data_IF_089347154801
#
_entry.id   IF_089347154801
#
_cell.length_a   1.000
_cell.length_b   1.000
_cell.length_c   1.000
_cell.angle_alpha   90.00
_cell.angle_beta   90.00
_cell.angle_gamma   90.00
#
_symmetry.space_group_name_H-M   'P 1'
#
loop_
_entity.id
_entity.type
_entity.pdbx_description
1 polymer ?
#
# COMPACT_ATOMS: atom_id res chain seq x y z
N UNK A 1 -65.41 -36.90 -1.02
CA UNK A 1 -66.52 -35.65 -1.50
C UNK A 1 -65.65 -34.52 -0.76
N UNK A 2 -64.88 -33.51 -1.21
CA UNK A 2 -64.90 -32.47 -1.64
C UNK A 2 -65.19 -31.63 -0.52
N UNK A 3 -63.98 -30.53 -0.25
CA UNK A 3 -64.63 -29.74 0.93
C UNK A 3 -64.94 -28.06 0.61
N UNK A 4 -65.55 -27.04 0.41
CA UNK A 4 -65.50 -26.05 0.14
C UNK A 4 -66.37 -25.25 0.83
N UNK A 5 -66.59 -23.74 1.28
CA UNK A 5 -65.91 -22.41 0.97
C UNK A 5 -65.29 -21.85 2.60
N UNK A 6 -65.06 -21.06 2.95
CA UNK A 6 -64.05 -20.02 1.90
C UNK A 6 -64.57 -18.60 2.20
N UNK A 7 -63.90 -17.63 2.41
CA UNK A 7 -64.17 -15.76 2.78
C UNK A 7 -64.68 -15.44 4.14
N UNK A 8 -64.17 -14.47 4.88
CA UNK A 8 -63.15 -13.73 4.64
C UNK A 8 -62.90 -12.39 5.71
N UNK A 9 -62.00 -11.95 5.70
CA UNK A 9 -61.49 -10.16 6.39
C UNK A 9 -61.91 -9.75 7.93
N UNK A 10 -61.27 -10.37 8.57
CA UNK A 10 -60.66 -8.95 9.97
C UNK A 10 -59.41 -7.79 9.94
N UNK A 11 -59.01 -7.03 9.27
CA UNK A 11 -57.91 -6.45 10.17
C UNK A 11 -57.63 -6.50 10.93
N UNK A 12 -56.22 -6.32 11.77
CA UNK A 12 -56.04 -5.65 12.98
C UNK A 12 -54.50 -5.07 13.10
N UNK A 13 -54.88 -3.72 12.69
CA UNK A 13 -53.39 -3.32 13.13
C UNK A 13 -52.95 -2.89 14.12
N UNK A 14 -51.93 -3.17 14.83
CA UNK A 14 -51.21 -2.98 16.29
C UNK A 14 -49.87 -1.70 16.03
N UNK A 15 -50.47 -1.03 16.88
CA UNK A 15 -49.21 0.66 16.70
C UNK A 15 -47.85 -0.04 17.45
N UNK A 16 -46.80 0.15 17.10
CA UNK A 16 -45.63 0.19 17.69
C UNK A 16 -45.16 1.89 17.91
N UNK A 17 -45.05 1.79 19.25
CA UNK A 17 -43.98 2.81 19.80
C UNK A 17 -42.85 2.89 19.98
N UNK A 18 -42.18 4.13 19.00
CA UNK A 18 -40.92 4.15 18.53
C UNK A 18 -40.34 4.82 19.79
N UNK A 19 -39.44 4.32 21.28
CA UNK A 19 -38.87 5.06 21.80
C UNK A 19 -37.71 5.62 20.83
N UNK A 20 -37.68 7.15 21.46
CA UNK A 20 -36.11 7.50 20.73
C UNK A 20 -35.21 8.03 21.64
N UNK A 21 -34.25 7.38 21.41
CA UNK A 21 -32.62 7.31 22.50
C UNK A 21 -32.22 8.61 21.81
N UNK A 22 -32.16 9.61 22.42
CA UNK A 22 -30.97 11.02 22.03
C UNK A 22 -29.89 10.33 22.78
N UNK A 23 -29.00 9.61 22.01
CA UNK A 23 -28.07 9.82 22.11
C UNK A 23 -26.79 11.09 21.96
N UNK A 24 -26.05 11.63 22.83
CA UNK A 24 -25.30 12.71 23.26
C UNK A 24 -24.33 12.54 23.20
N UNK A 25 -23.78 12.98 21.65
CA UNK A 25 -22.53 12.30 21.42
C UNK A 25 -21.59 13.79 22.15
N UNK A 26 -20.38 13.32 22.75
CA UNK A 26 -19.19 14.33 23.27
C UNK A 26 -18.53 15.31 22.21
N UNK A 27 -18.48 16.54 22.40
CA UNK A 27 -18.32 17.59 21.32
C UNK A 27 -16.94 17.59 20.94
N UNK A 28 -16.96 18.23 19.80
CA UNK A 28 -15.49 18.15 18.97
C UNK A 28 -15.34 19.62 19.05
N UNK A 29 -14.29 19.97 19.92
CA UNK A 29 -14.23 21.79 19.87
C UNK A 29 -13.82 22.27 18.07
N UNK A 30 -14.52 23.03 18.43
CA UNK A 30 -14.31 24.14 16.65
C UNK A 30 -12.97 24.43 16.21
N UNK A 31 -12.35 24.89 15.30
CA UNK A 31 -12.83 24.89 13.86
C UNK A 31 -13.82 26.56 13.98
N UNK A 32 -12.53 27.55 13.89
CA UNK A 32 -12.61 28.75 13.68
C UNK A 32 -12.42 28.96 12.31
N UNK A 33 -13.09 30.18 11.06
CA UNK A 33 -12.61 30.31 10.24
C UNK A 33 -12.57 29.66 8.84
N UNK A 34 -13.91 28.68 8.85
CA UNK A 34 -14.23 28.08 7.72
C UNK A 34 -14.84 29.27 6.06
N UNK A 35 -13.63 29.08 5.26
CA UNK A 35 -14.27 30.27 4.05
C UNK A 35 -14.84 28.72 2.95
N UNK A 36 -15.97 29.31 2.56
CA UNK A 36 -16.23 28.13 1.74
C UNK A 36 -15.71 27.63 0.25
N UNK A 37 -14.89 26.80 0.12
CA UNK A 37 -15.24 25.86 -1.47
C UNK A 37 -13.68 25.42 -1.63
N UNK A 38 -13.11 25.08 -0.58
CA UNK A 38 -11.75 23.77 -1.03
C UNK A 38 -11.52 22.32 0.04
N UNK A 39 -11.81 21.48 -0.42
CA UNK A 39 -11.79 20.27 -0.05
C UNK A 39 -10.19 20.45 0.34
N UNK A 40 -9.96 20.16 1.74
CA UNK A 40 -8.06 19.43 2.38
C UNK A 40 -8.38 18.24 2.46
N UNK A 41 -7.12 17.65 2.53
CA UNK A 41 -6.48 16.26 2.22
C UNK A 41 -5.24 16.60 3.96
N UNK A 42 -5.70 15.44 4.59
CA UNK A 42 -4.55 15.66 5.90
C UNK A 42 -3.36 14.78 5.00
N UNK A 43 -2.26 15.79 5.46
CA UNK A 43 -0.68 14.87 4.82
C UNK A 43 0.10 14.89 5.76
N UNK A 44 0.94 13.58 6.26
CA UNK A 44 2.13 13.68 6.79
C UNK A 44 3.58 14.52 6.22
N UNK A 45 3.75 15.62 7.61
CA UNK A 45 4.80 16.16 7.04
C UNK A 45 6.35 15.49 7.72
N UNK A 46 7.34 15.25 6.64
CA UNK A 46 8.36 14.48 6.62
C UNK A 46 9.41 15.00 7.63
N UNK A 47 10.05 14.29 8.67
CA UNK A 47 11.46 15.11 9.63
C UNK A 47 12.05 15.89 9.13
N UNK A 48 12.79 16.27 10.29
CA UNK A 48 13.99 17.64 9.94
C UNK A 48 15.34 16.78 8.88
N UNK A 49 15.26 17.09 8.04
CA UNK A 49 16.86 16.57 7.33
C UNK A 49 17.68 16.24 8.08
N UNK A 50 18.63 16.98 9.23
CA UNK A 50 19.15 16.11 9.96
C UNK A 50 18.94 16.17 11.32
N UNK A 51 17.58 15.26 11.57
CA UNK A 51 16.84 14.78 12.57
C UNK A 51 16.95 13.37 12.43
N UNK A 52 16.49 12.65 13.92
CA UNK A 52 16.16 11.68 14.10
C UNK A 52 14.75 11.02 13.61
N UNK A 53 13.93 11.90 13.70
CA UNK A 53 12.26 11.87 13.19
C UNK A 53 11.92 11.51 12.09
N UNK A 54 11.21 10.20 11.10
CA UNK A 54 11.08 9.79 10.07
C UNK A 54 9.59 10.89 9.67
N UNK A 55 8.56 11.45 10.47
CA UNK A 55 8.24 12.47 10.39
C UNK A 55 8.28 13.16 11.49
N UNK A 56 6.74 14.79 10.78
CA UNK A 56 6.55 15.64 11.97
C UNK A 56 5.22 15.86 12.03
N UNK A 57 4.30 14.99 12.01
CA UNK A 57 3.12 15.01 12.53
C UNK A 57 2.11 15.29 11.07
N UNK A 58 1.26 15.77 11.36
CA UNK A 58 0.00 15.99 10.05
C UNK A 58 -0.64 17.71 9.74
N UNK A 59 -0.64 18.13 8.78
CA UNK A 59 -1.63 19.09 8.56
C UNK A 59 -2.38 19.12 7.08
N UNK A 60 -3.24 19.72 7.07
CA UNK A 60 -4.43 19.88 6.03
C UNK A 60 -3.97 21.18 5.09
N UNK A 61 -3.97 20.36 3.95
CA UNK A 61 -3.48 20.88 2.70
C UNK A 61 -4.45 21.66 1.67
N UNK A 62 -4.84 21.67 0.68
CA UNK A 62 -5.42 21.93 -0.29
C UNK A 62 -5.33 21.19 -1.17
N UNK A 63 -6.61 20.25 -1.37
CA UNK A 63 -6.52 18.93 -2.76
C UNK A 63 -5.74 19.41 -4.01
N UNK A 64 -6.39 20.62 -4.62
CA UNK A 64 -5.72 21.64 -5.34
C UNK A 64 -4.41 22.13 -5.57
N UNK A 65 -3.65 21.83 -4.56
CA UNK A 65 -2.46 22.52 -4.22
C UNK A 65 -2.47 24.42 -4.19
N UNK A 66 -1.60 25.37 -4.95
CA UNK A 66 -1.36 26.26 -5.04
C UNK A 66 -2.41 26.86 -6.31
N UNK A 67 -3.52 25.61 -6.97
CA UNK A 67 -4.45 26.15 -8.27
C UNK A 67 -3.68 27.67 -9.24
N UNK A 68 -2.66 26.78 -9.55
CA UNK A 68 -2.08 27.50 -10.78
C UNK A 68 -2.54 26.91 -11.88
N UNK A 69 -3.29 27.80 -13.03
CA UNK A 69 -2.90 27.52 -14.90
C UNK A 69 -1.90 27.25 -14.88
N UNK A 70 -1.25 26.08 -15.70
CA UNK A 70 -0.49 25.70 -16.09
C UNK A 70 -0.50 26.64 -18.10
N UNK A 71 0.97 26.91 -18.18
CA UNK A 71 1.16 27.33 -19.98
C UNK A 71 0.46 26.05 -20.89
N UNK A 72 0.25 26.54 -22.17
CA UNK A 72 -0.09 24.88 -22.98
C UNK A 72 1.09 24.78 -23.40
N UNK A 73 1.42 23.11 -23.34
CA UNK A 73 2.79 22.97 -24.31
C UNK A 73 2.94 22.42 -25.49
N UNK A 74 3.56 22.74 -26.21
CA UNK A 74 3.51 22.48 -27.54
C UNK A 74 3.60 21.28 -27.90
N UNK A 75 3.04 21.13 -29.77
CA UNK A 75 2.44 19.74 -30.01
C UNK A 75 3.46 18.48 -29.88
N UNK A 76 5.05 19.20 -29.68
CA UNK A 76 6.05 17.93 -29.69
C UNK A 76 5.74 17.40 -28.06
N UNK A 77 5.98 18.69 -26.96
CA UNK A 77 5.95 18.22 -25.84
C UNK A 77 4.35 17.63 -25.42
N UNK A 78 2.99 18.17 -25.90
CA UNK A 78 1.78 17.47 -26.18
C UNK A 78 2.17 15.82 -26.79
N UNK A 79 2.39 15.43 -27.26
CA UNK A 79 2.97 13.92 -27.92
C UNK A 79 3.91 13.37 -26.69
N UNK A 80 4.55 13.97 -26.10
CA UNK A 80 5.06 13.25 -25.19
C UNK A 80 4.32 13.40 -23.62
N UNK A 81 3.73 13.98 -23.52
CA UNK A 81 3.26 14.03 -21.99
C UNK A 81 1.81 12.80 -22.11
N UNK A 82 2.44 12.17 -20.84
CA UNK A 82 1.78 10.86 -20.40
C UNK A 82 2.14 9.72 -20.81
N UNK A 83 2.85 9.75 -21.87
CA UNK A 83 3.52 8.36 -22.24
C UNK A 83 4.09 7.30 -21.00
N UNK A 84 3.52 5.72 -21.13
CA UNK A 84 4.18 5.43 -19.83
C UNK A 84 4.92 3.93 -20.11
N UNK A 85 6.04 4.27 -19.25
CA UNK A 85 7.20 2.68 -19.85
C UNK A 85 7.21 1.84 -18.78
N UNK A 86 6.86 0.88 -18.73
CA UNK A 86 7.19 -0.37 -17.87
C UNK A 86 8.64 -0.50 -17.41
N UNK A 87 9.12 -0.05 -16.24
CA UNK A 87 10.27 0.02 -15.58
C UNK A 87 10.46 -1.83 -15.51
N UNK A 88 9.86 -1.91 -14.41
CA UNK A 88 9.67 -3.91 -14.03
C UNK A 88 8.74 -4.63 -14.54
N UNK A 89 8.87 -5.30 -15.34
CA UNK A 89 7.97 -6.19 -15.61
C UNK A 89 8.12 -7.92 -14.78
N UNK A 90 7.12 -8.18 -13.47
CA UNK A 90 7.09 -9.47 -12.80
C UNK A 90 5.65 -9.99 -13.50
N UNK A 91 5.15 -9.26 -14.38
CA UNK A 91 4.12 -10.17 -14.62
C UNK A 91 2.62 -9.66 -15.02
N UNK A 92 1.39 -9.92 -14.98
CA UNK A 92 0.38 -8.81 -15.48
C UNK A 92 0.30 -8.23 -14.56
N UNK A 93 -0.47 -7.38 -14.45
CA UNK A 93 -1.22 -6.12 -13.66
C UNK A 93 -2.20 -7.13 -12.86
N UNK A 94 -2.79 -7.86 -12.94
CA UNK A 94 -4.18 -8.21 -12.42
C UNK A 94 -3.35 -9.50 -11.65
N UNK A 95 -2.08 -9.98 -11.40
CA UNK A 95 -1.48 -10.57 -10.62
C UNK A 95 0.03 -9.82 -9.84
N UNK A 96 0.79 -8.46 -10.07
CA UNK A 96 0.87 -7.91 -9.24
C UNK A 96 0.21 -7.06 -8.32
N UNK A 97 1.51 -6.13 -7.44
CA UNK A 97 1.44 -4.84 -7.30
C UNK A 97 2.07 -3.94 -7.68
N UNK A 98 1.22 -3.27 -8.54
CA UNK A 98 1.58 -2.02 -10.06
C UNK A 98 2.11 -0.62 -8.97
N UNK A 99 3.28 -0.45 -9.20
CA UNK A 99 3.29 1.16 -8.69
C UNK A 99 3.91 1.58 -9.66
N UNK A 100 2.76 2.74 -9.31
CA UNK A 100 3.08 4.51 -10.49
C UNK A 100 3.84 5.29 -10.25
N UNK A 101 4.75 5.79 -10.91
CA UNK A 101 6.08 6.88 -10.70
C UNK A 101 5.89 7.49 -11.68
N UNK A 102 5.37 9.26 -11.03
CA UNK A 102 5.27 10.03 -11.92
C UNK A 102 6.37 11.27 -11.64
N UNK A 103 7.00 11.75 -12.78
CA UNK A 103 8.36 13.32 -12.52
C UNK A 103 7.37 14.66 -12.91
N UNK A 104 7.78 15.37 -11.62
CA UNK A 104 7.47 17.07 -11.83
C UNK A 104 8.71 17.87 -12.28
N UNK A 105 8.08 18.40 -12.72
CA UNK A 105 9.29 19.70 -12.90
C UNK A 105 10.60 19.04 -14.09
N UNK A 106 10.19 18.05 -15.00
CA UNK A 106 10.94 17.67 -15.70
C UNK A 106 10.35 17.82 -17.05
N UNK A 107 10.97 18.81 -17.77
CA UNK A 107 10.76 19.04 -19.38
C UNK A 107 11.14 17.89 -20.65
N UNK A 108 10.20 18.24 -21.52
CA UNK A 108 10.69 17.04 -22.97
C UNK A 108 12.32 16.74 -22.76
N UNK A 109 12.41 17.46 -22.81
CA UNK A 109 14.20 17.25 -22.93
C UNK A 109 14.61 16.44 -22.06
N UNK A 110 14.25 16.55 -20.82
CA UNK A 110 14.75 16.00 -19.61
C UNK A 110 13.85 14.56 -18.91
N UNK A 111 12.85 13.93 -19.73
CA UNK A 111 12.38 12.95 -19.64
C UNK A 111 13.23 11.40 -19.31
N UNK A 112 14.33 11.53 -20.12
CA UNK A 112 15.02 10.53 -19.99
C UNK A 112 16.22 10.57 -18.59
N UNK A 113 16.69 11.48 -18.36
CA UNK A 113 16.34 11.70 -16.47
C UNK A 113 15.55 11.06 -15.50
N UNK A 114 14.61 11.73 -15.71
CA UNK A 114 13.55 11.21 -15.27
C UNK A 114 13.59 9.71 -14.86
N UNK A 115 13.28 8.87 -16.25
CA UNK A 115 13.54 7.47 -16.48
C UNK A 115 14.44 6.73 -15.86
N UNK A 116 15.84 7.48 -15.14
CA UNK A 116 16.86 7.08 -14.56
C UNK A 116 16.31 6.89 -12.69
N UNK A 117 16.05 8.08 -12.41
CA UNK A 117 15.53 9.10 -11.17
C UNK A 117 14.44 7.73 -10.45
N UNK A 118 13.36 7.81 -11.65
CA UNK A 118 12.81 6.48 -11.11
C UNK A 118 13.67 5.19 -11.06
N UNK A 119 14.15 4.84 -11.81
CA UNK A 119 14.73 3.49 -11.66
C UNK A 119 15.59 3.36 -10.57
N UNK A 120 16.33 4.13 -10.43
CA UNK A 120 17.73 4.60 -8.96
C UNK A 120 16.34 4.63 -7.55
N UNK A 121 15.15 5.53 -7.57
CA UNK A 121 14.51 5.41 -6.32
C UNK A 121 13.71 4.21 -6.32
N UNK A 122 13.13 3.67 -7.22
CA UNK A 122 12.68 2.52 -6.91
C UNK A 122 14.02 1.28 -6.75
N UNK A 123 14.89 1.27 -6.74
CA UNK A 123 16.08 1.02 -6.48
C UNK A 123 16.27 0.86 -4.56
N UNK A 124 16.18 1.95 -4.37
CA UNK A 124 16.36 2.58 -3.31
C UNK A 124 15.16 1.65 -2.21
N UNK A 125 14.09 1.96 -2.72
CA UNK A 125 12.80 1.20 -2.15
C UNK A 125 13.02 -0.31 -2.70
N UNK A 126 13.33 -0.95 -3.28
CA UNK A 126 13.70 -2.20 -3.27
C UNK A 126 14.92 -3.24 -2.73
N UNK A 127 15.58 -1.92 -2.04
CA UNK A 127 17.13 -2.67 -1.13
C UNK A 127 16.50 -2.63 0.30
N UNK A 128 15.22 -2.12 1.15
CA UNK A 128 14.93 -2.41 1.78
C UNK A 128 13.93 -3.52 2.24
N UNK A 129 14.07 -4.56 3.43
CA UNK A 129 13.18 -5.59 3.54
C UNK A 129 11.47 -5.25 4.23
N UNK A 130 10.69 -5.55 3.70
CA UNK A 130 10.45 -7.26 2.81
C UNK A 130 10.63 -6.47 1.52
N UNK A 131 10.72 -5.22 1.21
CA UNK A 131 10.52 -5.39 -0.59
C UNK A 131 11.49 -5.85 -1.35
N UNK A 132 13.07 -6.15 -0.84
CA UNK A 132 14.04 -6.99 -1.05
C UNK A 132 13.75 -8.11 -1.20
N UNK A 133 13.18 -9.47 -0.05
CA UNK A 133 12.93 -10.35 -0.48
C UNK A 133 11.70 -10.55 -1.07
N UNK A 134 10.72 -9.45 -1.77
CA UNK A 134 9.45 -9.65 -2.72
C UNK A 134 9.54 -8.50 -3.64
N UNK A 135 10.72 -8.44 -4.40
CA UNK A 135 10.48 -7.70 -5.65
C UNK A 135 9.49 -8.21 -6.88
N UNK A 136 9.93 -10.13 -6.57
CA UNK A 136 8.95 -10.12 -7.47
C UNK A 136 7.80 -10.10 -7.77
N UNK A 137 7.33 -9.73 -6.79
CA UNK A 137 5.82 -9.34 -6.67
C UNK A 137 5.33 -7.81 -7.30
N UNK A 138 5.74 -7.22 -8.02
CA UNK A 138 5.89 -5.96 -8.07
C UNK A 138 6.05 -5.52 -9.78
N UNK A 139 5.22 -4.99 -10.35
CA UNK A 139 5.32 -4.23 -11.34
C UNK A 139 5.93 -3.02 -11.17
N UNK A 140 6.44 -1.97 -12.14
CA UNK A 140 6.79 -0.19 -11.68
C UNK A 140 6.32 -0.14 -13.11
N UNK A 141 5.77 1.12 -13.35
CA UNK A 141 5.70 2.14 -14.15
C UNK A 141 5.95 3.24 -14.02
N UNK A 142 6.92 4.09 -15.27
CA UNK A 142 6.94 5.60 -15.04
C UNK A 142 6.08 6.18 -16.42
N UNK A 143 5.14 7.37 -15.43
CA UNK A 143 4.07 8.07 -16.40
C UNK A 143 5.02 9.31 -16.89
N UNK A 144 5.01 9.53 -17.94
CA UNK A 144 5.71 10.84 -18.37
C UNK A 144 5.06 12.30 -17.89
N UNK A 145 5.06 13.82 -16.76
CA UNK A 145 4.05 14.60 -16.85
C UNK A 145 5.08 15.80 -17.80
N UNK A 146 5.01 16.06 -18.80
CA UNK A 146 6.34 16.95 -19.07
C UNK A 146 5.52 18.25 -18.28
N UNK A 147 6.35 18.81 -18.08
CA UNK A 147 6.34 20.10 -17.52
C UNK A 147 7.04 21.61 -17.87
N UNK A 148 6.49 22.69 -18.39
CA UNK A 148 6.67 23.77 -19.03
C UNK A 148 8.12 24.24 -18.66
N UNK A 149 8.74 24.10 -17.33
CA UNK A 149 9.71 24.54 -16.82
C UNK A 149 10.31 23.22 -15.45
N UNK A 150 11.58 23.67 -15.92
CA UNK A 150 12.75 22.55 -15.30
C UNK A 150 12.88 22.98 -13.64
N UNK A 151 12.72 22.11 -12.67
CA UNK A 151 12.58 22.57 -11.14
C UNK A 151 11.58 22.66 -10.64
N UNK A 152 10.95 22.74 -9.12
CA UNK A 152 9.59 22.62 -8.85
C UNK A 152 9.70 24.09 -8.00
N UNK A 153 8.23 24.86 -7.54
CA UNK A 153 8.37 25.53 -7.01
C UNK A 153 8.85 25.74 -4.97
N UNK A 154 9.19 26.43 -4.93
CA UNK A 154 10.06 26.78 -3.79
C UNK A 154 11.42 26.30 -3.54
N UNK A 155 11.97 26.13 -4.78
CA UNK A 155 13.45 25.96 -4.70
C UNK A 155 13.97 26.37 -5.85
N UNK A 156 15.21 27.56 -5.65
CA UNK A 156 16.14 27.28 -4.32
C UNK A 156 15.53 27.82 -3.07
N UNK A 157 14.71 29.18 -3.03
CA UNK A 157 13.75 29.69 -2.60
C UNK A 157 12.44 29.27 -2.58
N UNK A 158 11.65 30.52 -1.35
CA UNK A 158 10.04 30.30 -1.13
C UNK A 158 9.25 31.14 -2.21
N UNK A 159 10.13 31.67 -2.95
CA UNK A 159 9.33 32.82 -3.94
C UNK A 159 9.32 32.43 -5.08
N UNK A 160 10.41 31.32 -5.43
CA UNK A 160 10.42 30.47 -6.55
C UNK A 160 9.44 29.94 -7.02
N UNK A 161 8.59 30.40 -8.43
CA UNK A 161 7.34 29.85 -9.13
C UNK A 161 8.09 29.11 -10.02
N UNK A 162 7.27 27.97 -10.58
CA UNK A 162 7.42 26.97 -11.71
C UNK A 162 6.05 26.67 -12.12
N UNK A 163 6.31 26.78 -13.40
CA UNK A 163 4.88 25.98 -14.34
C UNK A 163 5.20 24.55 -14.58
N UNK A 164 4.94 23.74 -13.98
CA UNK A 164 4.87 22.02 -13.65
C UNK A 164 3.69 21.45 -13.75
N UNK A 165 3.80 19.91 -14.40
CA UNK A 165 2.93 19.17 -15.19
C UNK A 165 1.89 19.43 -13.29
N UNK A 166 2.34 18.87 -12.14
CA UNK A 166 1.59 18.40 -11.68
C UNK A 166 1.74 19.20 -10.21
N UNK A 167 2.40 20.77 -10.66
CA UNK A 167 2.60 21.40 -9.70
C UNK A 167 3.29 21.60 -8.35
N UNK A 168 4.14 20.65 -8.42
CA UNK A 168 4.47 20.30 -7.15
C UNK A 168 5.20 21.73 -6.41
N UNK A 169 5.26 21.96 -5.07
CA UNK A 169 5.86 22.77 -4.43
C UNK A 169 6.26 22.79 -2.83
N UNK A 170 7.71 22.80 -2.40
CA UNK A 170 8.13 23.21 -1.88
C UNK A 170 7.42 24.32 -0.50
N UNK A 171 7.40 24.29 0.91
CA UNK A 171 6.89 25.32 1.54
C UNK A 171 5.51 25.10 1.70
N UNK A 172 4.73 24.23 1.66
CA UNK A 172 3.82 23.86 2.12
C UNK A 172 3.40 24.30 3.49
N UNK A 173 2.11 24.85 3.57
CA UNK A 173 2.44 25.17 5.17
C UNK A 173 3.34 25.79 6.13
N UNK A 174 3.82 26.63 4.94
CA UNK A 174 5.43 27.23 5.22
C UNK A 174 6.01 26.87 6.26
N UNK A 175 5.74 25.23 5.64
CA UNK A 175 6.76 24.40 6.33
C UNK A 175 8.27 23.76 5.09
N UNK A 176 9.17 24.22 4.69
CA UNK A 176 10.04 24.49 4.01
C UNK A 176 10.25 22.79 3.18
N UNK A 177 10.05 22.10 3.90
CA UNK A 177 10.41 20.45 3.28
C UNK A 177 9.06 19.55 2.77
N UNK A 178 7.88 20.65 3.19
CA UNK A 178 6.83 19.73 3.01
C UNK A 178 6.50 19.81 1.36
N UNK A 179 6.98 18.81 0.76
CA UNK A 179 6.51 18.71 -0.46
C UNK A 179 5.12 18.79 -1.14
N UNK A 180 4.33 19.34 -1.40
CA UNK A 180 2.98 19.02 -1.71
C UNK A 180 2.89 19.60 -3.17
N UNK A 181 1.43 18.52 -3.77
CA UNK A 181 0.93 18.02 -5.31
C UNK A 181 -0.26 18.82 -5.41
N UNK A 182 -0.71 18.96 -6.64
CA UNK A 182 -2.20 19.05 -6.78
C UNK A 182 -2.39 17.36 -6.87
N UNK A 183 -3.47 17.20 -6.41
CA UNK A 183 -4.01 15.81 -6.18
C UNK A 183 -4.83 15.31 -7.76
N UNK A 184 -5.44 16.43 -8.23
CA UNK A 184 -6.49 16.23 -9.28
C UNK A 184 -4.86 16.41 -10.49
N UNK A 185 -4.20 16.56 -10.83
CA UNK A 185 -3.18 16.43 -11.81
C UNK A 185 -2.66 15.00 -11.46
N UNK A 186 -2.17 14.83 -10.44
CA UNK A 186 -1.62 13.29 -10.05
C UNK A 186 -2.46 12.29 -10.73
N UNK A 187 -3.94 12.24 -10.34
CA UNK A 187 -5.04 11.23 -10.43
C UNK A 187 -4.90 11.18 -12.22
N UNK A 188 -4.75 12.64 -12.85
CA UNK A 188 -4.94 12.42 -14.54
C UNK A 188 -3.76 11.86 -14.99
N UNK A 189 -2.64 11.76 -14.62
CA UNK A 189 -1.66 11.16 -14.91
C UNK A 189 -1.33 9.66 -14.16
N UNK A 190 -2.35 9.00 -13.30
CA UNK A 190 -1.99 7.95 -13.28
C UNK A 190 -3.21 7.17 -13.13
N UNK A 191 -4.41 7.91 -14.16
CA UNK A 191 -5.55 6.96 -15.09
C UNK A 191 -4.72 6.57 -16.36
N UNK A 192 -3.64 7.18 -16.90
CA UNK A 192 -3.01 6.53 -18.11
C UNK A 192 -2.04 5.30 -18.11
N UNK A 193 -2.30 4.81 -16.51
CA UNK A 193 -0.91 3.85 -16.56
C UNK A 193 -2.26 2.61 -16.36
N UNK A 194 -1.79 1.51 -17.03
CA UNK A 194 -2.39 0.06 -16.89
C UNK A 194 -3.33 -0.58 -15.45
N UNK A 195 -2.53 0.03 -14.18
CA UNK A 195 -3.10 -0.75 -12.82
C UNK A 195 -2.19 0.52 -12.20
N UNK A 196 -2.91 0.75 -10.95
CA UNK A 196 -1.87 1.43 -9.78
C UNK A 196 -2.39 1.45 -8.57
N UNK A 197 -1.59 0.68 -7.89
CA UNK A 197 -1.98 0.13 -5.96
C UNK A 197 -1.12 0.94 -5.40
N UNK A 198 0.09 2.23 -5.54
CA UNK A 198 0.57 3.11 -5.04
C UNK A 198 1.09 4.24 -5.90
N UNK A 199 1.34 4.83 -5.43
CA UNK A 199 1.70 6.40 -6.42
C UNK A 199 2.82 6.66 -5.70
N UNK A 200 4.10 7.41 -6.63
CA UNK A 200 5.14 7.72 -6.19
C UNK A 200 5.36 9.45 -7.15
N UNK A 201 5.55 10.23 -6.35
CA UNK A 201 5.42 11.82 -7.40
C UNK A 201 6.83 12.21 -6.91
N UNK A 202 8.32 12.26 -8.04
CA UNK A 202 9.23 12.56 -8.20
C UNK A 202 9.28 13.63 -8.18
N UNK A 203 9.87 14.78 -7.69
CA UNK A 203 10.21 16.21 -7.88
C UNK A 203 11.46 16.16 -8.56
N UNK A 204 12.14 16.99 -9.52
CA UNK A 204 13.18 17.12 -10.06
C UNK A 204 14.14 18.29 -9.20
N UNK A 205 14.49 17.93 -8.29
CA UNK A 205 14.72 18.49 -7.14
C UNK A 205 16.03 18.18 -6.53
N UNK A 206 17.14 18.40 -5.95
CA UNK A 206 18.35 18.23 -4.72
C UNK A 206 17.76 18.25 -3.12
N UNK A 207 17.08 19.45 -3.30
CA UNK A 207 16.41 19.98 -1.62
C UNK A 207 15.46 18.51 -1.21
N UNK A 208 15.93 18.60 0.12
CA UNK A 208 15.06 17.79 0.85
C UNK A 208 13.84 17.47 1.07
N UNK A 209 12.77 17.12 0.61
CA UNK A 209 11.58 17.21 1.11
C UNK A 209 10.39 16.14 0.47
N UNK A 210 9.63 16.16 1.02
CA UNK A 210 8.55 14.83 0.66
C UNK A 210 6.74 15.21 1.23
N UNK A 211 6.15 14.26 1.22
CA UNK A 211 5.24 14.28 2.21
C UNK A 211 4.02 12.88 1.72
N UNK A 212 3.70 12.91 2.52
CA UNK A 212 2.33 11.42 2.59
C UNK A 212 1.09 11.75 2.08
N UNK A 213 0.41 11.53 1.20
CA UNK A 213 -0.80 11.20 1.39
C UNK A 213 -1.82 9.83 1.29
N UNK A 214 -1.59 9.84 2.66
CA UNK A 214 -1.93 8.51 3.19
C UNK A 214 -3.95 7.59 3.12
N UNK A 215 -4.24 8.98 2.29
CA UNK A 215 -5.76 8.76 2.09
C UNK A 215 -5.86 7.70 0.43
N UNK A 216 -6.71 6.79 0.58
CA UNK A 216 -7.17 5.96 -0.64
C UNK A 216 -7.66 6.86 -1.76
N UNK A 217 -7.09 6.72 -3.09
CA UNK A 217 -7.96 7.62 -3.94
C UNK A 217 -9.08 7.05 -4.66
N UNK A 218 -9.74 8.38 -3.77
CA UNK A 218 -11.48 7.76 -3.86
C UNK A 218 -12.21 7.48 -5.89
N UNK A 219 -11.20 8.51 -6.68
CA UNK A 219 -11.62 7.83 -7.66
C UNK A 219 -11.12 6.87 -8.09
N UNK A 220 -9.86 6.44 -8.30
CA UNK A 220 -8.53 5.34 -8.98
C UNK A 220 -8.20 3.93 -7.91
N UNK A 221 -8.63 4.40 -6.34
CA UNK A 221 -8.50 3.35 -5.81
C UNK A 221 -7.37 2.62 -5.10
N UNK A 222 -5.97 3.64 -5.75
CA UNK A 222 -4.67 3.41 -5.29
C UNK A 222 -4.46 3.77 -3.69
N UNK A 223 -3.54 3.03 -3.08
CA UNK A 223 -3.64 3.04 -1.52
C UNK A 223 -3.12 4.62 -0.46
N UNK A 224 -2.16 5.69 -1.79
CA UNK A 224 -1.85 6.45 -1.24
C UNK A 224 -0.79 6.90 -2.08
N UNK A 225 -0.57 8.73 -1.98
CA UNK A 225 0.36 9.16 -2.74
C UNK A 225 1.65 9.59 -1.93
N UNK A 226 3.13 8.78 -1.85
CA UNK A 226 4.11 9.60 -1.61
C UNK A 226 4.93 10.78 -2.38
N UNK A 227 5.45 11.84 -1.97
CA UNK A 227 6.36 12.38 -2.65
C UNK A 227 7.86 13.00 -2.34
N UNK A 228 8.66 12.60 -2.97
CA UNK A 228 9.98 12.59 -3.07
C UNK A 228 10.92 13.51 -3.30
N UNK A 229 11.84 14.23 -3.27
CA UNK A 229 12.51 14.83 -4.53
C UNK A 229 13.92 14.03 -4.71
N UNK A 230 13.64 14.07 -6.33
CA UNK A 230 14.38 13.23 -7.02
C UNK A 230 15.97 12.60 -6.93
N UNK A 231 16.82 13.91 -6.86
CA UNK A 231 18.35 13.94 -6.14
C UNK A 231 18.42 14.08 -4.74
N UNK A 232 17.45 13.32 -4.11
CA UNK A 232 17.65 13.60 -2.28
C UNK A 232 18.07 12.10 -1.67
N UNK A 233 18.79 11.80 -1.22
CA UNK A 233 18.50 10.55 -0.61
C UNK A 233 17.91 9.99 0.41
N UNK A 234 17.63 11.09 1.31
CA UNK A 234 16.94 11.14 2.47
C UNK A 234 15.42 10.86 2.41
N UNK A 235 14.97 12.20 1.01
CA UNK A 235 13.51 12.39 0.32
C UNK A 235 13.37 10.64 0.27
N UNK A 236 14.04 9.71 -0.51
CA UNK A 236 14.09 8.82 -0.58
C UNK A 236 13.35 7.72 0.43
N UNK A 237 14.41 7.91 1.43
CA UNK A 237 13.72 7.17 2.71
C UNK A 237 12.44 7.76 3.14
N UNK A 238 12.03 8.88 3.19
CA UNK A 238 10.64 9.13 3.39
C UNK A 238 9.86 8.19 2.46
N UNK A 239 10.11 8.44 1.43
CA UNK A 239 8.92 7.42 0.17
C UNK A 239 9.16 6.27 0.78
N UNK A 240 9.92 5.77 1.50
CA UNK A 240 9.77 4.02 1.90
C UNK A 240 8.98 4.40 3.15
N UNK A 241 8.70 4.90 4.28
CA UNK A 241 8.44 5.29 5.13
C UNK A 241 6.81 5.43 4.92
N UNK A 242 6.55 6.74 4.12
CA UNK A 242 5.46 6.79 3.15
C UNK A 242 4.34 5.64 2.81
N UNK A 243 5.25 4.33 2.13
CA UNK A 243 4.31 3.32 1.83
C UNK A 243 4.47 2.24 3.28
N UNK A 244 4.90 2.28 4.54
CA UNK A 244 4.48 1.69 5.73
C UNK A 244 3.28 1.91 6.04
N UNK A 245 2.97 3.39 5.76
CA UNK A 245 1.26 4.21 5.87
C UNK A 245 0.72 3.48 4.94
N UNK A 246 0.73 3.83 3.21
CA UNK A 246 0.15 3.05 2.39
C UNK A 246 0.07 1.43 2.11
N UNK A 247 0.66 0.77 2.17
CA UNK A 247 0.18 -0.72 1.86
C UNK A 247 0.83 -1.40 3.34
N UNK A 248 1.29 -0.67 4.31
CA UNK A 248 1.74 -1.51 5.78
C UNK A 248 0.29 -1.15 6.71
N UNK A 249 -0.48 -0.28 6.36
CA UNK A 249 -1.23 0.55 7.34
C UNK A 249 -0.58 0.20 8.81
N UNK A 250 0.45 1.22 9.01
CA UNK A 250 0.97 1.28 10.37
C UNK A 250 0.68 3.11 10.17
N UNK A 251 0.62 2.63 11.67
CA UNK A 251 1.08 4.21 12.19
C UNK A 251 2.26 4.50 12.50
N UNK A 252 2.83 5.59 12.93
CA UNK A 252 3.80 6.58 13.39
C UNK A 252 3.88 6.17 14.80
N UNK A 253 5.61 5.30 15.33
CA UNK A 253 6.26 5.25 15.77
C UNK A 253 6.78 6.63 17.01
N UNK A 254 7.26 7.20 15.99
CA UNK A 254 7.60 8.93 16.75
C UNK A 254 6.85 9.35 17.79
N UNK A 255 6.96 10.91 18.77
CA UNK A 255 6.40 11.27 19.56
C UNK A 255 7.05 12.70 20.00
N UNK A 256 5.80 13.94 20.66
CA UNK A 256 6.32 15.11 20.78
C UNK A 256 6.59 15.04 21.72
N UNK A 257 7.29 15.41 22.58
CA UNK A 257 8.17 16.16 24.13
C UNK A 257 7.50 17.55 24.20
N UNK A 258 6.62 17.65 24.71
CA UNK A 258 6.37 18.95 24.75
C UNK A 258 5.60 20.11 24.24
N UNK A 259 5.05 18.80 23.05
CA UNK A 259 4.20 19.84 22.41
C UNK A 259 2.71 19.63 22.72
N UNK A 260 1.46 20.68 23.13
CA UNK A 260 0.44 20.85 23.67
C UNK A 260 -0.61 19.66 23.07
N UNK A 261 -0.83 18.93 23.68
CA UNK A 261 -1.98 17.83 23.37
C UNK A 261 -1.38 16.73 22.89
N UNK A 262 -0.02 16.15 22.74
CA UNK A 262 0.37 14.76 23.00
C UNK A 262 1.00 14.53 24.57
N UNK A 263 0.89 15.15 25.42
CA UNK A 263 1.38 14.98 26.40
C UNK A 263 1.19 13.30 26.26
N UNK A 264 -0.09 12.51 26.65
CA UNK A 264 -0.90 11.68 26.80
C UNK A 264 -1.89 11.16 25.56
N UNK A 265 -1.92 9.91 25.56
CA UNK A 265 -2.68 9.80 24.65
C UNK A 265 -3.88 8.99 25.35
N UNK A 266 -5.18 9.19 25.20
CA UNK A 266 -6.51 8.62 26.02
C UNK A 266 -7.79 8.24 25.21
N UNK A 267 -7.62 7.92 23.89
CA UNK A 267 -8.63 7.22 23.13
C UNK A 267 -8.49 5.04 23.59
N UNK A 268 -9.41 5.24 22.42
CA UNK A 268 -9.55 3.77 22.54
C UNK A 268 -8.04 2.81 21.92
N UNK A 269 -8.38 1.60 21.97
CA UNK A 269 -7.00 0.68 21.31
C UNK A 269 -7.17 1.18 19.63
N UNK A 270 -6.01 1.70 19.40
CA UNK A 270 -5.85 1.97 17.56
C UNK A 270 -5.95 0.84 17.03
N UNK A 271 -6.47 0.87 15.52
CA UNK A 271 -6.67 -0.39 14.65
C UNK A 271 -4.87 -0.69 14.17
N UNK A 272 -4.28 -0.18 13.91
CA UNK A 272 -2.84 -0.43 13.32
C UNK A 272 -1.82 -0.83 14.20
N UNK A 273 -0.97 -1.79 13.40
CA UNK A 273 -0.69 -2.95 14.14
C UNK A 273 0.59 -3.16 14.88
N UNK A 274 1.51 -1.64 14.81
CA UNK A 274 2.31 -1.31 15.09
C UNK A 274 2.04 0.12 16.90
N UNK A 275 0.79 0.29 16.65
CA UNK A 275 1.03 0.86 18.44
C UNK A 275 -0.43 0.09 19.16
N UNK A 276 0.25 0.30 20.43
CA UNK A 276 -0.93 -0.17 21.21
C UNK A 276 -1.00 0.35 22.46
N UNK A 277 -2.28 0.37 23.79
CA UNK A 277 -2.22 0.64 24.80
C UNK A 277 -1.35 -0.35 26.11
N UNK A 278 -1.75 -1.98 25.35
CA UNK A 278 -1.45 -2.81 26.07
C UNK A 278 0.34 -2.62 26.42
N UNK A 279 0.46 -3.08 27.43
CA UNK A 279 1.39 -3.98 28.06
C UNK A 279 2.03 -4.50 27.67
N UNK A 280 3.49 -5.24 27.40
CA UNK A 280 3.80 -6.83 27.26
C UNK A 280 2.71 -7.95 28.03
N UNK A 281 2.46 -7.87 29.04
CA UNK A 281 1.64 -8.86 29.68
C UNK A 281 0.24 -8.68 29.82
N UNK A 282 -0.14 -7.58 29.92
CA UNK A 282 -1.68 -7.26 29.00
C UNK A 282 -2.04 -7.87 27.55
N UNK A 283 -0.62 -7.63 26.79
CA UNK A 283 -0.77 -8.12 25.54
C UNK A 283 -0.62 -9.63 24.98
N UNK A 284 -0.13 -10.18 25.53
CA UNK A 284 0.48 -11.53 25.59
C UNK A 284 -0.65 -12.22 26.44
N UNK A 285 -0.98 -11.86 27.42
CA UNK A 285 -2.40 -12.50 28.48
C UNK A 285 -3.75 -12.25 27.06
N UNK A 286 -4.00 -11.69 26.29
CA UNK A 286 -5.40 -11.10 25.57
C UNK A 286 -4.58 -11.92 24.32
N UNK A 287 -3.59 -11.99 24.23
CA UNK A 287 -3.43 -12.46 22.62
C UNK A 287 -3.33 -11.90 21.58
N UNK A 288 -3.22 -10.25 21.91
CA UNK A 288 -3.45 -9.27 21.07
C UNK A 288 -2.53 -8.57 20.33
N UNK A 289 -2.38 -7.79 19.34
CA UNK A 289 -1.32 -7.11 18.69
C UNK A 289 -0.13 -7.96 18.34
N UNK A 290 0.87 -7.60 18.40
CA UNK A 290 2.00 -8.08 18.51
C UNK A 290 2.80 -9.13 19.60
N UNK A 291 1.93 -9.72 20.01
CA UNK A 291 2.27 -10.67 21.26
C UNK A 291 2.98 -12.11 20.82
N UNK A 292 2.85 -12.13 19.36
CA UNK A 292 3.65 -13.38 18.90
C UNK A 292 4.75 -13.17 18.58
N UNK A 293 5.42 -11.85 18.80
CA UNK A 293 6.84 -11.37 18.24
C UNK A 293 7.20 -10.54 19.77
N UNK A 294 7.14 -10.73 20.85
CA UNK A 294 7.48 -10.31 22.00
C UNK A 294 8.27 -11.50 22.73
N UNK A 295 10.16 -10.33 23.32
CA UNK A 295 11.01 -10.94 23.10
C UNK A 295 11.91 -11.59 22.28
N UNK A 296 11.60 -11.35 20.36
CA UNK A 296 12.28 -11.78 19.55
C UNK A 296 13.47 -10.50 19.30
N UNK A 297 14.44 -10.86 18.50
CA UNK A 297 14.92 -9.77 18.23
C UNK A 297 14.93 -8.95 16.47
N UNK A 298 14.78 -7.92 17.04
CA UNK A 298 13.87 -7.13 15.79
C UNK A 298 14.96 -6.49 14.83
N UNK A 299 14.75 -6.34 13.29
CA UNK A 299 16.24 -6.13 12.34
C UNK A 299 16.63 -4.94 12.59
N UNK A 300 15.64 -3.77 12.83
CA UNK A 300 15.97 -2.53 13.25
C UNK A 300 16.85 -1.72 14.79
N UNK A 301 17.29 -3.23 15.36
CA UNK A 301 17.79 -3.24 16.49
C UNK A 301 17.10 -3.23 17.70
N UNK A 302 16.82 -4.05 18.34
CA UNK A 302 16.20 -4.51 19.83
C UNK A 302 15.85 -6.09 19.87
N UNK A 303 15.38 -5.71 20.94
CA UNK A 303 14.06 -7.19 21.55
C UNK A 303 12.45 -6.30 21.69
N UNK A 304 11.72 -7.23 20.30
CA UNK A 304 10.31 -6.23 20.39
C UNK A 304 9.88 -6.75 22.06
N UNK A 305 9.42 -5.58 22.60
CA UNK A 305 8.65 -5.50 23.58
C UNK A 305 7.31 -4.65 23.51
N UNK A 306 7.18 -3.33 24.81
CA UNK A 306 5.93 -2.60 24.75
C UNK A 306 7.09 -0.84 25.22
N UNK A 307 7.50 -0.27 24.42
CA UNK A 307 8.05 0.63 24.33
C UNK A 307 7.16 2.16 24.73
N UNK A 308 7.26 2.77 25.68
CA UNK A 308 6.40 4.06 25.89
C UNK A 308 7.02 5.14 24.87
N UNK A 309 5.70 5.37 24.53
CA UNK A 309 5.56 6.56 22.77
C UNK A 309 5.49 6.18 21.80
N UNK A 310 4.80 6.60 21.09
CA UNK A 310 4.56 6.72 19.83
C UNK A 310 2.89 6.83 19.17
N UNK A 311 3.04 7.11 18.23
CA UNK A 311 1.36 7.53 17.18
C UNK A 311 1.15 9.31 18.05
N UNK A 312 2.52 10.03 18.02
CA UNK A 312 2.08 11.15 18.33
C UNK A 312 2.71 11.33 19.68
N UNK A 313 2.06 10.28 20.19
CA UNK A 313 2.05 10.72 22.15
C UNK A 313 3.25 10.67 23.02
N UNK A 314 3.46 11.13 23.95
CA UNK A 314 4.56 10.87 24.97
C UNK A 314 4.23 10.31 25.89
N UNK A 315 3.33 9.45 26.26
CA UNK A 315 2.25 8.54 26.99
C UNK A 315 1.40 8.01 26.40
N UNK A 316 0.98 6.60 27.43
CA UNK A 316 -0.42 5.86 26.74
C UNK A 316 -0.72 5.39 25.63
N UNK A 317 0.74 5.48 24.75
CA UNK A 317 0.91 4.57 23.33
C UNK A 317 2.29 3.73 24.08
N UNK A 318 2.12 2.32 23.23
CA UNK A 318 3.82 1.84 23.31
C UNK A 318 3.51 1.74 21.59
N UNK A 319 5.06 1.60 21.34
CA UNK A 319 5.39 0.86 20.13
C UNK A 319 6.24 -0.86 20.56
N UNK A 320 6.62 -1.44 19.11
CA UNK A 320 7.21 -2.41 19.43
C UNK A 320 8.12 -2.59 19.32
N UNK A 321 9.49 -2.13 19.30
CA UNK A 321 10.53 -1.94 19.19
C UNK A 321 11.14 -0.38 20.01
N UNK A 322 12.57 -0.52 20.36
CA UNK A 322 13.01 1.12 20.84
C UNK A 322 13.12 2.06 19.56
N UNK A 323 13.34 1.48 18.26
CA UNK A 323 13.42 2.46 16.77
C UNK A 323 13.02 1.36 15.79
N UNK A 324 12.23 1.69 14.70
CA UNK A 324 12.06 1.25 12.90
C UNK A 324 11.91 2.35 12.62
N UNK A 325 11.47 2.10 10.84
CA UNK A 325 11.40 3.29 9.69
C UNK A 325 10.30 3.65 10.50
N UNK A 326 9.35 3.31 10.74
CA UNK A 326 8.00 4.09 11.37
C UNK A 326 8.21 5.03 12.57
N UNK A 327 9.53 5.64 13.26
CA UNK A 327 10.27 6.51 14.11
C UNK A 327 11.28 6.95 13.04
N UNK A 328 12.17 6.38 12.63
CA UNK A 328 13.64 7.28 12.25
C UNK A 328 13.38 6.53 10.71
N UNK A 329 14.15 7.21 9.43
CA UNK A 329 14.63 7.26 8.31
C UNK A 329 16.10 6.28 8.70
N UNK A 330 16.23 5.36 7.60
CA UNK A 330 17.54 5.20 7.37
C UNK A 330 17.68 3.39 8.47
N UNK A 331 15.80 3.26 8.84
CA UNK A 331 15.89 1.97 9.73
C UNK A 331 15.45 1.03 8.85
N UNK A 332 15.70 -0.58 8.95
CA UNK A 332 14.19 -1.56 8.91
C UNK A 332 13.04 -1.04 9.53
N UNK A 333 12.05 -1.86 9.32
CA UNK A 333 11.09 -1.98 9.64
C UNK A 333 11.13 -3.13 10.63
N UNK A 334 10.12 -2.58 11.95
CA UNK A 334 9.53 -3.68 13.26
C UNK A 334 9.53 -5.04 12.53
N UNK A 335 9.74 -5.95 13.50
CA UNK A 335 9.11 -7.50 13.16
C UNK A 335 7.80 -7.35 12.83
N UNK A 336 6.71 -6.95 13.80
CA UNK A 336 5.75 -6.48 13.20
C UNK A 336 4.95 -5.50 12.15
N UNK A 337 5.78 -4.85 11.79
CA UNK A 337 6.23 -3.85 11.01
C UNK A 337 6.46 -4.70 9.34
N UNK A 338 7.48 -5.60 9.21
CA UNK A 338 7.41 -6.62 8.40
C UNK A 338 6.70 -7.46 8.00
N UNK A 339 5.64 -8.16 9.35
CA UNK A 339 4.43 -9.12 8.88
C UNK A 339 3.28 -8.08 8.08
N UNK A 340 3.01 -6.91 8.75
CA UNK A 340 1.96 -5.98 7.93
C UNK A 340 2.53 -5.46 6.73
N UNK A 341 3.79 -5.24 6.28
CA UNK A 341 4.21 -4.96 4.86
C UNK A 341 3.96 -5.89 3.83
N UNK A 342 4.50 -7.16 4.28
CA UNK A 342 4.07 -8.56 3.57
C UNK A 342 2.42 -8.24 3.75
N UNK A 343 1.80 -8.50 4.51
CA UNK A 343 -0.25 -8.32 4.72
C UNK A 343 -0.70 -7.57 3.27
N UNK A 344 0.24 -6.40 3.55
CA UNK A 344 0.46 -5.44 2.28
C UNK A 344 0.41 -5.67 1.00
N UNK A 345 1.60 -6.08 0.76
CA UNK A 345 1.85 -6.96 -0.49
C UNK A 345 1.18 -8.21 -1.30
N UNK A 346 0.58 -8.84 -0.38
CA UNK A 346 -0.42 -9.86 -0.50
C UNK A 346 -1.80 -9.37 -0.61
N UNK A 347 -1.80 -7.97 -0.19
CA UNK A 347 -3.60 -7.94 -0.56
C UNK A 347 -3.71 -7.73 -2.29
N UNK A 348 -2.68 -7.03 -2.75
CA UNK A 348 -2.50 -6.12 -3.90
C UNK A 348 -1.84 -7.81 -5.32
N UNK A 349 -0.79 -7.99 -4.54
CA UNK A 349 -0.31 -9.18 -5.55
C UNK A 349 -0.95 -10.97 -5.83
N UNK A 350 -0.86 -11.44 -6.46
CA UNK A 350 -1.25 -12.60 -6.63
C UNK A 350 0.20 -13.81 -6.96
N UNK A 351 0.40 -14.81 -6.06
CA UNK A 351 1.57 -15.96 -6.19
C UNK A 351 1.39 -16.65 -7.23
N UNK A 352 0.51 -16.74 -8.05
CA UNK A 352 -0.18 -18.08 -8.84
C UNK A 352 -0.55 -17.56 -10.23
N UNK A 353 -0.09 -17.07 -11.24
CA UNK A 353 -0.48 -16.53 -12.52
C UNK A 353 -0.42 -17.79 -13.73
N UNK A 354 -1.75 -17.77 -14.19
CA UNK A 354 -2.23 -18.48 -15.09
C UNK A 354 -1.76 -18.93 -16.50
N UNK A 355 -0.45 -19.37 -16.60
CA UNK A 355 -0.11 -19.78 -17.88
C UNK A 355 -0.70 -20.36 -18.94
N UNK A 356 -0.86 -20.98 -18.41
CA UNK A 356 -2.61 -21.78 -19.11
C UNK A 356 -3.65 -21.37 -18.91
N UNK A 357 -4.44 -21.08 -20.12
CA UNK A 357 -5.67 -20.16 -20.01
C UNK A 357 -6.52 -21.12 -19.36
N UNK A 358 -7.59 -20.62 -18.02
CA UNK A 358 -8.21 -21.08 -17.53
C UNK A 358 -9.76 -21.42 -18.17
N UNK A 359 -10.27 -20.19 -19.00
CA UNK A 359 -11.69 -19.84 -19.50
C UNK A 359 -11.58 -21.44 -20.47
N UNK A 360 -10.87 -22.58 -20.91
CA UNK A 360 -10.95 -23.91 -21.64
C UNK A 360 -11.09 -24.90 -20.89
N UNK A 361 -11.79 -26.18 -20.91
CA UNK A 361 -11.87 -27.24 -20.73
C UNK A 361 -10.94 -27.87 -21.25
N UNK A 362 -10.13 -28.21 -20.64
CA UNK A 362 -8.38 -29.20 -20.55
C UNK A 362 -8.95 -30.90 -20.87
N UNK A 363 -8.17 -31.00 -21.65
CA UNK A 363 -8.54 -32.58 -22.32
C UNK A 363 -6.68 -33.45 -21.88
N UNK A 364 -6.66 -35.06 -21.91
CA UNK A 364 -5.73 -35.62 -21.67
C UNK A 364 -4.52 -34.99 -23.01
N UNK A 365 -4.76 -34.58 -24.09
CA UNK A 365 -3.13 -34.30 -24.57
C UNK A 365 -2.97 -32.42 -24.41
N UNK A 366 -3.66 -32.41 -22.99
CA UNK A 366 -3.14 -30.90 -22.41
C UNK A 366 -2.48 -30.50 -21.56
N UNK A 367 -1.72 -29.66 -21.07
CA UNK A 367 -0.90 -29.70 -20.10
C UNK A 367 -1.69 -28.12 -19.14
N UNK A 368 -1.71 -27.77 -17.93
CA UNK A 368 -2.04 -27.40 -16.88
C UNK A 368 -0.70 -26.76 -16.52
N UNK A 369 -0.38 -24.96 -16.74
CA UNK A 369 0.60 -25.01 -16.03
C UNK A 369 0.11 -23.55 -15.12
N UNK A 370 1.04 -23.01 -14.24
CA UNK A 370 1.33 -21.93 -13.23
C UNK A 370 2.98 -21.29 -13.65
N UNK A 371 2.86 -19.81 -13.43
CA UNK A 371 4.01 -19.42 -12.83
C UNK A 371 3.75 -18.66 -11.76
N UNK A 372 5.07 -18.82 -10.92
CA UNK A 372 5.31 -18.38 -9.40
C UNK A 372 6.55 -17.49 -9.95
N UNK A 373 5.58 -16.44 -8.39
CA UNK A 373 7.36 -15.60 -8.57
C UNK A 373 8.53 -16.43 -7.91
N UNK A 374 9.97 -15.60 -8.24
CA UNK A 374 10.84 -16.43 -7.21
C UNK A 374 10.75 -15.11 -5.66
N UNK A 375 10.81 -15.54 -4.53
CA UNK A 375 11.24 -15.11 -3.87
C UNK A 375 12.73 -14.91 -3.86
N UNK A 376 13.78 -13.68 -3.54
CA UNK A 376 15.10 -13.00 -2.93
C UNK A 376 15.64 -13.20 -1.96
N UNK A 377 14.70 -13.88 -0.99
CA UNK A 377 14.72 -14.25 0.58
C UNK A 377 16.29 -14.87 0.93
N UNK A 378 17.00 -14.59 1.94
CA UNK A 378 18.34 -14.50 2.22
C UNK A 378 18.11 -15.89 2.63
N UNK A 379 17.88 -16.73 3.64
CA UNK A 379 17.53 -18.24 3.56
C UNK A 379 17.22 -19.26 2.71
N UNK A 380 17.13 -18.45 1.84
CA UNK A 380 16.46 -19.66 0.27
C UNK A 380 15.00 -19.51 0.69
N UNK A 381 14.67 -19.57 1.14
CA UNK A 381 12.53 -19.55 1.44
C UNK A 381 12.43 -19.12 -0.14
N UNK A 382 11.01 -20.51 -0.62
CA UNK A 382 10.48 -20.40 -1.28
C UNK A 382 9.02 -20.53 -1.28
N UNK A 383 8.15 -19.82 -2.51
CA UNK A 383 6.15 -20.28 -2.47
C UNK A 383 6.09 -22.15 -2.53
N UNK A 384 5.51 -22.20 -1.89
CA UNK A 384 5.28 -23.89 -1.99
C UNK A 384 3.59 -24.23 -3.04
N UNK A 385 4.25 -24.37 -3.90
CA UNK A 385 3.36 -25.06 -5.19
C UNK A 385 2.29 -26.59 -4.66
N UNK A 386 0.88 -26.58 -4.56
CA UNK A 386 0.13 -27.70 -4.42
C UNK A 386 -0.57 -27.68 -5.49
N UNK A 387 -0.70 -29.27 -5.86
CA UNK A 387 -2.07 -29.18 -6.69
C UNK A 387 -3.20 -29.88 -6.04
N UNK A 388 -4.91 -29.72 -6.50
CA UNK A 388 -5.89 -30.18 -6.15
C UNK A 388 -6.57 -30.78 -7.28
N UNK A 389 -7.27 -32.40 -7.11
CA UNK A 389 -8.49 -32.47 -8.04
C UNK A 389 -9.47 -32.66 -7.50
N UNK A 390 -10.64 -31.80 -7.73
CA UNK A 390 -11.84 -31.78 -6.74
C UNK A 390 -11.30 -31.86 -5.36
N UNK A 391 -10.69 -30.27 -5.26
CA UNK A 391 -10.21 -30.23 -3.76
C UNK A 391 -9.54 -31.50 -2.72
N UNK A 392 -9.14 -32.26 -3.88
CA UNK A 392 -8.19 -33.34 -3.32
C UNK A 392 -6.28 -33.45 -3.72
N UNK A 393 -5.60 -33.18 -2.78
CA UNK A 393 -4.45 -33.10 -3.03
C UNK A 393 -3.60 -34.16 -4.15
N UNK A 394 -3.29 -33.63 -4.62
CA UNK A 394 -2.20 -34.12 -5.52
C UNK A 394 -0.79 -34.57 -5.20
N UNK A 395 -0.47 -34.96 -3.87
CA UNK A 395 0.74 -35.12 -3.26
C UNK A 395 2.09 -35.73 -4.50
N UNK A 396 1.94 -36.62 -5.49
CA UNK A 396 3.44 -36.98 -6.31
C UNK A 396 3.52 -35.47 -7.25
N UNK A 397 2.73 -34.56 -7.05
CA UNK A 397 3.06 -33.23 -7.68
C UNK A 397 3.58 -32.19 -6.97
N UNK A 398 3.77 -32.00 -5.94
CA UNK A 398 4.68 -31.06 -5.06
C UNK A 398 5.60 -30.52 -5.37
N UNK A 399 5.72 -28.70 -5.36
CA UNK A 399 6.45 -28.45 -5.99
C UNK A 399 6.38 -28.21 -7.60
N UNK A 400 5.88 -28.81 -7.86
CA UNK A 400 5.54 -29.02 -9.62
C UNK A 400 4.67 -27.88 -10.14
N UNK A 401 5.34 -26.85 -11.32
CA UNK A 401 4.81 -25.68 -12.09
C UNK A 401 3.86 -26.15 -13.06
N UNK A 402 3.86 -27.29 -13.30
CA UNK A 402 2.76 -28.08 -14.29
C UNK A 402 2.54 -29.87 -14.28
N UNK A 403 1.48 -29.82 -14.91
CA UNK A 403 0.66 -31.10 -14.82
C UNK A 403 -0.19 -31.42 -16.09
N UNK A 404 0.28 -32.59 -16.56
CA UNK A 404 -0.52 -33.00 -17.76
C UNK A 404 -1.59 -33.70 -17.12
N UNK A 405 -2.99 -33.33 -17.48
CA UNK A 405 -3.87 -33.99 -17.75
C UNK A 405 -3.58 -35.39 -18.01
N UNK A 406 -3.52 -36.42 -18.96
CA UNK A 406 -3.08 -37.89 -19.11
C UNK A 406 -2.45 -38.08 -17.80
N UNK A 407 -1.61 -37.47 -16.99
CA UNK A 407 -1.46 -38.03 -15.69
C UNK A 407 -2.64 -38.22 -14.46
N UNK A 408 -3.60 -37.85 -14.58
CA UNK A 408 -4.94 -37.38 -14.05
C UNK A 408 -6.15 -39.07 -14.99
N UNK A 409 -6.19 -39.19 -16.08
CA UNK A 409 -7.14 -39.94 -16.29
C UNK A 409 -7.13 -41.19 -15.83
N UNK A 410 -6.77 -41.87 -14.80
CA UNK A 410 -6.82 -42.95 -13.90
C UNK A 410 -8.00 -42.08 -13.05
N UNK A 411 -8.28 -41.15 -12.85
CA UNK A 411 -9.29 -40.38 -11.92
C UNK A 411 -10.56 -39.89 -12.75
N UNK A 412 -10.58 -39.91 -14.10
CA UNK A 412 -11.21 -39.11 -14.66
C UNK A 412 -12.36 -40.33 -15.62
N UNK A 413 -12.01 -41.21 -15.36
CA UNK A 413 -13.24 -42.77 -16.02
C UNK A 413 -14.17 -42.62 -16.07
N UNK A 414 -15.14 -41.76 -14.75
CA UNK A 414 -16.35 -41.54 -14.45
C UNK A 414 -17.19 -40.34 -16.28
N UNK A 415 -16.20 -40.29 -16.57
CA UNK A 415 -16.15 -38.55 -18.15
C UNK A 415 -16.80 -37.60 -17.79
N UNK A 416 -17.02 -37.22 -16.36
CA UNK A 416 -17.65 -35.85 -15.95
C UNK A 416 -16.42 -34.85 -16.12
N UNK A 417 -16.84 -33.61 -15.28
CA UNK A 417 -15.93 -32.81 -15.57
C UNK A 417 -15.54 -32.73 -14.04
N UNK A 418 -14.16 -32.26 -14.32
CA UNK A 418 -13.35 -32.35 -13.05
C UNK A 418 -12.77 -30.48 -12.42
N UNK A 419 -12.56 -30.33 -11.43
CA UNK A 419 -12.16 -28.74 -11.23
C UNK A 419 -10.27 -29.67 -10.84
N UNK A 420 -9.49 -29.49 -11.56
CA UNK A 420 -7.90 -29.24 -11.00
C UNK A 420 -7.66 -28.40 -10.66
N UNK A 421 -7.22 -27.65 -9.49
CA UNK A 421 -6.30 -26.59 -9.12
C UNK A 421 -5.07 -26.24 -8.62
N UNK A 422 -4.39 -25.36 -8.86
CA UNK A 422 -3.33 -25.20 -8.48
C UNK A 422 -2.92 -23.66 -7.65
N UNK A 423 -2.40 -23.88 -6.29
CA UNK A 423 -2.23 -22.98 -4.92
C UNK A 423 -0.88 -23.07 -5.19
N UNK A 424 -0.47 -21.64 -4.95
CA UNK A 424 0.95 -21.46 -4.65
C UNK A 424 0.62 -20.68 -3.06
N UNK A 425 1.52 -20.92 -1.88
CA UNK A 425 1.55 -20.24 -0.77
C UNK A 425 2.88 -20.28 0.00
N UNK A 426 2.89 -18.90 0.49
CA UNK A 426 3.99 -18.43 0.93
C UNK A 426 4.34 -18.89 2.91
N UNK A 427 4.91 -19.47 3.59
CA UNK A 427 4.94 -20.20 5.02
C UNK A 427 6.41 -19.07 5.16
N UNK A 428 6.63 -17.97 5.13
CA UNK A 428 7.55 -17.16 5.65
C UNK A 428 7.08 -17.03 7.31
N UNK A 429 8.14 -16.87 7.96
CA UNK A 429 8.28 -16.74 9.57
C UNK A 429 8.50 -15.41 10.01
N UNK A 430 8.44 -14.74 8.53
CA UNK A 430 7.77 -13.27 9.07
C UNK A 430 6.51 -12.73 9.20
N UNK A 431 5.71 -13.79 8.85
CA UNK A 431 4.06 -13.43 9.55
C UNK A 431 3.52 -15.17 10.36
N UNK A 432 3.78 -14.38 11.79
CA UNK A 432 3.19 -15.01 12.51
C UNK A 432 1.48 -15.10 12.97
N UNK A 433 0.80 -14.08 12.82
CA UNK A 433 -0.57 -14.15 12.67
C UNK A 433 -0.90 -15.47 11.82
N UNK A 434 -2.05 -16.17 12.22
CA UNK A 434 -2.20 -17.43 11.60
C UNK A 434 -3.34 -16.55 10.78
N UNK A 435 -4.61 -15.64 10.52
CA UNK A 435 -4.98 -14.84 9.92
C UNK A 435 -4.83 -14.51 8.49
N UNK A 436 -3.32 -13.74 9.20
CA UNK A 436 -2.97 -12.95 7.86
C UNK A 436 -2.45 -14.24 7.06
N UNK A 437 -1.54 -14.89 7.35
CA UNK A 437 -0.97 -16.13 7.23
C UNK A 437 -1.85 -17.38 6.08
N UNK A 438 -3.01 -17.08 6.65
CA UNK A 438 -4.14 -17.82 5.88
C UNK A 438 -4.71 -16.93 4.57
N UNK A 439 -4.03 -15.57 4.09
CA UNK A 439 -4.25 -14.46 3.06
C UNK A 439 -2.72 -14.91 2.16
N UNK A 440 -1.72 -15.44 2.80
CA UNK A 440 -0.62 -15.32 1.86
C UNK A 440 -0.42 -16.65 0.92
N UNK A 441 -1.86 -16.74 -0.17
CA UNK A 441 -1.60 -17.76 -0.80
C UNK A 441 -2.73 -17.21 -2.27
N UNK A 442 -2.63 -17.70 -2.97
CA UNK A 442 -3.35 -17.58 -4.62
C UNK A 442 -3.82 -18.82 -4.95
N UNK A 443 -4.69 -19.05 -5.60
CA UNK A 443 -5.18 -20.62 -6.28
C UNK A 443 -6.13 -20.40 -7.62
N UNK A 444 -5.67 -20.86 -8.62
CA UNK A 444 -6.17 -20.57 -10.11
C UNK A 444 -6.36 -22.21 -10.39
N UNK A 445 -7.64 -22.38 -11.04
CA UNK A 445 -7.98 -23.64 -11.49
C UNK A 445 -8.73 -23.82 -12.83
N UNK A 446 -8.61 -25.02 -13.28
CA UNK A 446 -9.02 -25.44 -14.82
C UNK A 446 -10.59 -26.52 -14.06
N UNK A 447 -11.41 -26.75 -15.44
CA UNK A 447 -11.89 -27.31 -15.71
C UNK A 447 -11.51 -28.78 -16.74
N UNK A 448 -11.27 -29.87 -16.11
CA UNK A 448 -10.36 -31.05 -17.29
C UNK A 448 -11.86 -31.83 -17.23
N UNK A 449 -11.63 -32.56 -18.50
CA UNK A 449 -12.41 -33.72 -18.72
C UNK A 449 -11.40 -35.06 -19.62
N UNK A 450 -12.12 -36.19 -19.67
CA UNK A 450 -11.62 -37.33 -20.29
C UNK A 450 -11.81 -36.71 -21.74
#
# INVERSE_FOLDING_TARGET
MRSARGSALAAAGVAAVLVAVVASAPGSAAADGATPGRSGVEVEIPGPEHGRAAGSGHTHVPKEGQGRPASRLSAAEEAADGDVTKLVDNGSTADRLDIVVIGDGYTAAELAQFHIDAKEKWAEVAAVEPYSTYQGLFNVWAVDAVSNQSGVSGDPGKDTVRDTALGSYFWCDDIERLLCIDQDKVDRYVAKAPEADLVLVLANSTKYGGAGYNEPSASLGYEGISTASAGNDKSGQVAIHETGHSLGKLADEYYYPGYPGYEKYTGGEPAESNISKLTADEMSGQSAKWHRWLGEQSPDGGAVGTYEGGGYYVTGLYRPTDNSLMRSLGKPFSLPGVEAMIAGFYRHARVVTAVTPTSRTLRPGNTAKVAVPRLAAADGHQLRVRWYLDGRELRFSEGRTQLRVSELVPRLLDRRAHQLSATAEDRTASVRDPEVAGTLKSTTAWTIRL
#
